data_IF_419808417792
#
_entry.id   IF_419808417792
#
_cell.length_a   1.000
_cell.length_b   1.000
_cell.length_c   1.000
_cell.angle_alpha   90.00
_cell.angle_beta   90.00
_cell.angle_gamma   90.00
#
_symmetry.space_group_name_H-M   'P 1'
#
loop_
_entity.id
_entity.type
_entity.pdbx_description
1 polymer ?
#
# COMPACT_ATOMS: atom_id res chain seq x y z
N UNK A 1 -40.51 -5.72 74.31
CA UNK A 1 -40.80 -4.94 73.32
C UNK A 1 -39.58 -4.71 72.88
N UNK A 2 -39.79 -5.38 71.47
CA UNK A 2 -38.65 -5.19 71.20
C UNK A 2 -38.88 -4.36 69.40
N UNK A 3 -38.56 -3.35 69.20
CA UNK A 3 -38.53 -2.21 68.43
C UNK A 3 -37.65 -2.45 66.73
N UNK A 4 -38.13 -2.86 66.24
CA UNK A 4 -37.91 -3.95 64.92
C UNK A 4 -37.68 -2.34 63.63
N UNK A 5 -36.57 -1.85 64.03
CA UNK A 5 -36.36 -0.64 62.64
C UNK A 5 -35.18 -1.60 61.60
N UNK A 6 -35.89 -2.31 60.81
CA UNK A 6 -35.33 -2.59 59.22
C UNK A 6 -34.61 -1.38 58.89
N UNK A 7 -33.58 -1.23 58.72
CA UNK A 7 -32.56 -0.48 57.88
C UNK A 7 -32.57 -1.67 56.28
N UNK A 8 -33.38 -0.57 55.54
CA UNK A 8 -32.99 -1.17 54.02
C UNK A 8 -32.04 -0.34 53.96
N UNK A 9 -30.92 -1.03 53.15
CA UNK A 9 -29.34 -0.81 52.68
C UNK A 9 -29.83 -1.25 51.49
N UNK A 10 -30.09 0.26 50.56
CA UNK A 10 -30.15 -0.33 49.42
C UNK A 10 -28.70 -0.52 48.73
N UNK A 11 -28.48 -1.66 48.01
CA UNK A 11 -27.29 -1.64 47.05
C UNK A 11 -27.78 -1.18 46.30
N UNK A 12 -27.26 0.04 45.96
CA UNK A 12 -26.61 0.59 44.70
C UNK A 12 -25.37 0.07 44.08
N UNK A 13 -26.03 -1.48 42.67
CA UNK A 13 -25.70 -1.41 42.25
C UNK A 13 -24.90 -1.05 41.11
N UNK A 14 -23.47 -0.26 41.14
CA UNK A 14 -22.92 0.04 39.91
C UNK A 14 -22.81 -0.59 38.76
N UNK A 15 -24.09 -0.68 38.13
CA UNK A 15 -23.57 -1.23 36.58
C UNK A 15 -22.76 -0.73 35.99
N UNK A 16 -21.10 -0.93 35.51
CA UNK A 16 -20.39 -1.02 34.73
C UNK A 16 -20.44 -1.24 33.74
N UNK A 17 -21.10 -0.22 32.54
CA UNK A 17 -20.83 -0.24 31.71
C UNK A 17 -19.50 -0.47 30.73
N UNK A 18 -19.53 -1.96 30.05
CA UNK A 18 -18.38 -2.35 29.71
C UNK A 18 -18.19 -0.80 28.93
N UNK A 19 -16.50 -0.81 29.50
CA UNK A 19 -15.63 0.22 28.65
C UNK A 19 -15.57 -0.24 27.22
N UNK A 20 -15.87 0.78 26.31
CA UNK A 20 -15.85 0.93 24.77
C UNK A 20 -14.83 0.76 24.60
N UNK A 21 -13.87 0.08 23.93
CA UNK A 21 -12.56 -0.32 23.59
C UNK A 21 -12.37 0.76 22.29
N UNK A 22 -11.46 1.21 22.98
CA UNK A 22 -11.06 2.40 21.62
C UNK A 22 -11.46 2.59 20.52
N UNK A 23 -11.46 3.02 19.52
CA UNK A 23 -11.76 2.69 17.96
C UNK A 23 -10.62 2.75 17.53
N UNK A 24 -10.49 1.36 16.85
CA UNK A 24 -9.83 1.27 15.80
C UNK A 24 -9.14 2.38 14.42
N UNK A 25 -7.88 3.06 15.07
CA UNK A 25 -6.91 4.01 14.24
C UNK A 25 -5.83 3.45 13.92
N UNK A 26 -5.43 4.03 12.54
CA UNK A 26 -4.03 3.99 12.34
C UNK A 26 -3.65 5.18 12.58
N UNK A 27 -2.17 4.68 12.86
CA UNK A 27 -1.39 6.03 13.28
C UNK A 27 -0.16 5.84 12.12
N UNK A 28 -0.33 7.49 10.95
CA UNK A 28 0.05 7.26 10.02
C UNK A 28 1.78 8.31 10.32
N UNK A 29 2.82 7.70 10.06
CA UNK A 29 4.03 8.30 10.42
C UNK A 29 4.93 8.30 9.15
N UNK A 30 4.86 9.47 8.49
CA UNK A 30 5.91 9.56 7.30
C UNK A 30 6.72 10.05 7.78
N UNK A 31 7.63 9.51 7.12
CA UNK A 31 9.62 9.09 7.06
C UNK A 31 9.65 9.89 5.82
N UNK A 32 10.83 10.96 6.22
CA UNK A 32 11.81 11.63 5.52
C UNK A 32 12.60 11.29 4.56
N UNK A 33 12.48 10.70 3.12
CA UNK A 33 13.80 10.27 2.32
C UNK A 33 14.27 11.32 1.48
N UNK A 34 13.61 11.94 0.91
CA UNK A 34 14.17 13.07 0.35
C UNK A 34 12.95 14.43 0.12
N UNK A 35 13.95 15.32 -0.38
CA UNK A 35 13.21 16.76 -0.38
C UNK A 35 11.63 16.60 -1.15
N UNK A 36 10.91 17.08 -0.61
CA UNK A 36 8.90 16.86 -0.19
C UNK A 36 8.87 15.49 -0.88
N UNK A 37 9.87 13.99 -0.12
CA UNK A 37 9.11 13.05 -0.73
C UNK A 37 8.65 12.40 0.72
N UNK A 38 8.05 11.40 1.04
CA UNK A 38 8.34 11.22 2.42
C UNK A 38 7.51 9.27 2.28
N UNK A 39 8.24 8.70 2.89
CA UNK A 39 7.23 6.99 2.76
C UNK A 39 6.57 7.01 4.11
N UNK A 40 5.09 6.39 4.29
CA UNK A 40 4.61 6.19 5.33
C UNK A 40 4.75 4.35 5.35
N UNK A 41 6.01 3.67 6.38
CA UNK A 41 6.52 2.60 5.82
C UNK A 41 5.12 1.42 6.42
N UNK A 42 5.13 0.27 5.89
CA UNK A 42 3.89 -0.38 6.42
C UNK A 42 4.61 -1.58 7.57
N UNK A 43 4.14 -1.96 8.11
CA UNK A 43 4.67 -3.37 8.71
C UNK A 43 4.94 -4.29 8.19
N UNK A 44 5.98 -4.72 8.66
CA UNK A 44 6.99 -6.14 7.91
C UNK A 44 6.23 -7.65 8.90
N UNK A 45 5.57 -7.83 8.41
CA UNK A 45 4.23 -8.85 8.79
C UNK A 45 3.33 -9.16 7.95
N UNK A 46 2.39 -10.82 7.68
CA UNK A 46 1.46 -10.85 6.82
C UNK A 46 0.21 -9.47 7.11
N UNK A 47 -0.83 -9.51 6.27
CA UNK A 47 -2.04 -9.13 6.45
C UNK A 47 -2.82 -9.42 7.92
N UNK A 48 -3.19 -8.75 8.54
CA UNK A 48 -3.46 -9.60 9.84
C UNK A 48 -4.68 -8.19 10.62
N UNK A 49 -5.03 -8.89 11.92
CA UNK A 49 -6.18 -8.07 12.27
C UNK A 49 -5.25 -6.84 13.18
N UNK A 50 -4.17 -7.52 13.91
CA UNK A 50 -3.41 -6.51 14.72
C UNK A 50 -2.61 -5.34 13.84
N UNK A 51 -2.30 -5.38 12.47
CA UNK A 51 -1.76 -4.61 11.82
C UNK A 51 -2.39 -3.72 10.95
N UNK A 52 -4.12 -4.06 11.14
CA UNK A 52 -5.11 -3.61 10.35
C UNK A 52 -4.78 -3.58 8.83
N UNK A 53 -3.64 -4.60 8.17
CA UNK A 53 -3.69 -4.63 6.96
C UNK A 53 -2.85 -3.53 6.38
N UNK A 54 -1.95 -3.05 7.27
CA UNK A 54 -0.79 -1.86 7.13
C UNK A 54 0.15 -2.44 6.67
N UNK A 55 0.48 -2.74 5.93
CA UNK A 55 1.77 -3.45 5.12
C UNK A 55 2.26 -3.32 4.48
N UNK A 56 1.83 -2.39 3.74
CA UNK A 56 2.41 -2.04 2.02
C UNK A 56 3.24 0.03 2.80
N UNK A 57 4.36 0.21 1.99
CA UNK A 57 5.10 0.94 1.63
C UNK A 57 3.67 2.08 1.18
N UNK A 58 3.67 3.52 1.38
CA UNK A 58 2.77 4.69 0.76
C UNK A 58 3.90 5.50 0.46
N UNK A 59 3.91 6.14 -0.49
CA UNK A 59 4.83 7.60 -0.95
C UNK A 59 4.05 8.59 -0.57
N UNK A 60 4.22 9.83 -0.33
CA UNK A 60 3.59 11.01 0.18
C UNK A 60 4.76 11.79 -0.35
N UNK A 61 4.06 12.87 -1.50
CA UNK A 61 5.11 13.36 -2.30
C UNK A 61 4.62 14.95 -2.49
N UNK A 62 5.28 15.94 -2.19
CA UNK A 62 5.18 17.39 -1.99
C UNK A 62 5.26 18.10 -3.34
N UNK A 63 4.63 18.91 -3.94
CA UNK A 63 4.60 19.36 -5.07
C UNK A 63 3.88 20.68 -4.87
N UNK A 64 4.41 21.80 -6.22
CA UNK A 64 3.65 23.22 -6.33
C UNK A 64 2.23 23.02 -6.89
N UNK A 65 1.66 21.85 -7.23
CA UNK A 65 0.03 21.69 -8.02
C UNK A 65 -0.77 21.19 -6.81
N UNK A 66 0.25 20.52 -5.58
CA UNK A 66 -0.65 19.72 -4.85
C UNK A 66 0.23 18.71 -3.89
N UNK A 67 -0.38 17.83 -3.38
CA UNK A 67 0.23 16.51 -2.79
C UNK A 67 0.06 15.58 -4.09
N UNK A 68 1.09 14.41 -4.09
CA UNK A 68 0.82 13.44 -4.71
C UNK A 68 1.19 12.09 -4.01
N UNK A 69 -0.16 11.15 -3.75
CA UNK A 69 0.42 9.77 -3.43
C UNK A 69 0.87 8.64 -4.57
N UNK A 70 1.53 7.51 -4.51
CA UNK A 70 1.61 6.20 -4.26
C UNK A 70 1.03 5.49 -3.69
N UNK A 71 0.04 4.71 -4.02
CA UNK A 71 -0.79 3.66 -3.70
C UNK A 71 -1.45 4.43 -2.23
N UNK A 72 -2.55 3.53 -1.63
CA UNK A 72 -3.30 4.21 -0.06
C UNK A 72 -3.46 3.33 0.48
N UNK A 73 -3.28 2.53 0.84
CA UNK A 73 -3.74 1.35 1.59
C UNK A 73 -4.57 0.61 1.79
N UNK A 74 -4.83 -0.14 2.95
CA UNK A 74 -5.71 -1.28 2.96
C UNK A 74 -7.40 -1.44 2.59
N UNK A 75 -7.79 -0.32 2.89
CA UNK A 75 -8.87 0.18 3.59
C UNK A 75 -9.43 1.62 3.60
N UNK A 76 -10.86 1.85 3.46
CA UNK A 76 -10.76 3.25 3.43
C UNK A 76 -10.66 3.92 4.92
N UNK A 77 -10.51 3.31 5.78
CA UNK A 77 -10.31 3.90 7.33
C UNK A 77 -8.66 4.53 7.33
N UNK A 78 -7.81 3.06 6.27
CA UNK A 78 -6.54 3.81 5.98
C UNK A 78 -6.49 4.78 5.74
N UNK A 79 -6.93 5.57 4.07
CA UNK A 79 -7.40 6.28 3.43
C UNK A 79 -7.40 7.26 3.86
N UNK A 80 -8.45 7.50 4.61
CA UNK A 80 -8.97 8.81 5.85
C UNK A 80 -7.72 9.14 6.28
N UNK A 81 -6.85 8.71 6.99
CA UNK A 81 -6.33 8.94 7.77
C UNK A 81 -4.82 9.04 7.28
N UNK A 82 -4.52 8.61 6.34
CA UNK A 82 -3.60 8.76 5.45
C UNK A 82 -3.44 10.40 4.80
N UNK A 83 -4.93 10.15 3.95
CA UNK A 83 -5.04 11.88 3.36
C UNK A 83 -5.28 12.82 4.71
N UNK A 84 -5.56 12.79 5.70
CA UNK A 84 -5.18 13.57 6.77
C UNK A 84 -3.71 13.72 7.08
N UNK A 85 -3.20 12.86 6.80
CA UNK A 85 -1.40 12.95 7.45
C UNK A 85 -0.69 13.78 6.32
N UNK A 86 -1.02 13.45 4.88
CA UNK A 86 -0.51 13.94 4.01
C UNK A 86 -0.57 15.31 3.81
N UNK A 87 -1.91 15.85 3.48
CA UNK A 87 -2.53 17.33 4.24
C UNK A 87 -1.68 18.09 4.96
N UNK A 88 -1.68 17.53 6.14
CA UNK A 88 -1.04 18.30 7.53
C UNK A 88 0.28 18.52 7.17
N UNK A 89 0.44 17.00 6.49
CA UNK A 89 1.91 17.19 6.18
C UNK A 89 2.99 18.35 5.42
N UNK A 90 1.74 18.12 3.99
CA UNK A 90 2.39 19.14 3.19
C UNK A 90 1.86 20.58 2.77
N UNK A 91 0.54 21.04 3.88
CA UNK A 91 -0.26 22.12 3.88
C UNK A 91 -0.65 22.35 2.53
N UNK A 92 -1.16 21.17 1.58
CA UNK A 92 -1.63 21.00 0.25
C UNK A 92 -2.81 19.88 0.23
N UNK A 93 -4.39 20.28 -0.37
CA UNK A 93 -4.33 18.97 -0.58
C UNK A 93 -4.13 18.05 -1.59
N UNK A 94 -5.02 16.80 -1.66
CA UNK A 94 -4.51 15.51 -2.12
C UNK A 94 -4.93 15.43 -3.67
N UNK A 95 -4.01 16.24 -4.86
CA UNK A 95 -4.63 16.02 -6.23
C UNK A 95 -4.45 15.09 -7.35
N UNK A 96 -3.43 13.59 -6.60
CA UNK A 96 -3.18 12.32 -7.71
C UNK A 96 -2.89 11.49 -6.56
N UNK A 97 -3.50 10.36 -6.58
CA UNK A 97 -3.19 8.86 -6.03
C UNK A 97 -3.14 7.86 -7.14
N UNK A 98 -1.97 7.94 -7.18
CA UNK A 98 -1.40 6.50 -8.32
C UNK A 98 -1.64 5.29 -7.73
N UNK A 99 -1.75 4.26 -8.68
CA UNK A 99 -2.18 3.00 -7.93
C UNK A 99 -1.26 2.09 -8.66
N UNK A 100 -0.06 1.42 -7.76
CA UNK A 100 0.72 0.95 -8.18
C UNK A 100 0.37 -0.73 -9.01
N UNK A 101 -0.18 -1.26 -8.58
CA UNK A 101 -0.90 -2.65 -9.03
C UNK A 101 -2.35 -3.24 -8.31
N UNK A 102 -2.69 -4.34 -8.87
CA UNK A 102 -3.98 -4.72 -8.06
C UNK A 102 -4.18 -5.04 -6.53
N UNK A 103 -3.17 -5.45 -5.65
CA UNK A 103 -3.13 -5.87 -4.16
C UNK A 103 -3.97 -5.42 -3.15
N UNK A 104 -4.69 -5.66 -2.39
CA UNK A 104 -5.13 -4.71 -2.16
C UNK A 104 -4.96 -4.11 -0.56
N UNK A 105 -3.54 -4.27 -0.06
CA UNK A 105 -3.00 -3.80 0.99
C UNK A 105 -2.16 -1.91 -0.01
N UNK A 106 -2.65 -1.70 -0.92
CA UNK A 106 -1.91 -0.87 -1.65
C UNK A 106 -3.36 0.13 -2.12
N UNK A 107 -4.90 -0.65 -3.04
CA UNK A 107 -5.61 0.08 -3.37
C UNK A 107 -7.08 -0.05 -2.85
N UNK A 108 -7.21 -0.26 -1.74
CA UNK A 108 -8.47 -0.49 -1.27
C UNK A 108 -8.96 1.19 -0.10
N UNK A 109 -8.06 1.79 0.24
CA UNK A 109 -7.83 3.11 0.77
C UNK A 109 -8.70 4.04 -0.81
N UNK A 110 -8.61 3.88 -1.77
CA UNK A 110 -8.70 4.60 -2.63
C UNK A 110 -9.87 5.03 -2.48
N UNK A 111 -11.11 4.57 -1.73
CA UNK A 111 -12.51 4.88 -1.55
C UNK A 111 -12.56 5.74 -0.59
N UNK A 112 -11.53 6.91 -0.24
CA UNK A 112 -11.14 7.74 1.05
C UNK A 112 -11.18 9.19 -0.37
N UNK A 113 -10.50 9.03 -1.11
CA UNK A 113 -10.67 9.53 -2.93
C UNK A 113 -11.67 9.75 -3.73
N UNK A 114 -11.67 11.01 -4.46
CA UNK A 114 -12.48 11.44 -5.42
C UNK A 114 -12.21 10.37 -6.63
N UNK A 115 -12.83 9.88 -7.27
CA UNK A 115 -12.38 8.84 -8.40
C UNK A 115 -11.44 9.03 -9.38
N UNK A 116 -11.72 10.82 -9.76
CA UNK A 116 -11.04 11.54 -10.68
C UNK A 116 -9.94 11.74 -10.42
N UNK A 117 -9.12 11.54 -8.94
CA UNK A 117 -7.90 11.86 -8.89
C UNK A 117 -6.90 10.62 -8.51
N UNK A 118 -7.92 9.29 -8.74
CA UNK A 118 -7.29 8.06 -8.43
C UNK A 118 -6.65 7.26 -9.98
N UNK A 119 -5.43 7.27 -10.07
CA UNK A 119 -5.19 7.39 -11.20
C UNK A 119 -4.45 5.80 -11.46
N UNK A 120 -4.76 5.06 -12.86
CA UNK A 120 -4.22 3.57 -13.13
C UNK A 120 -3.62 3.77 -14.84
N UNK A 121 -3.12 3.11 -14.73
CA UNK A 121 -2.85 2.74 -16.49
C UNK A 121 -3.74 1.82 -16.82
N UNK A 122 -3.79 1.94 -17.87
CA UNK A 122 -5.05 1.23 -18.79
C UNK A 122 -5.33 0.00 -18.85
N UNK A 123 -3.90 -0.93 -18.39
CA UNK A 123 -3.99 -2.59 -18.47
C UNK A 123 -4.90 -2.73 -16.97
N UNK A 124 -3.34 -1.74 -16.08
CA UNK A 124 -4.20 -1.98 -14.68
C UNK A 124 -6.04 -1.56 -14.29
N UNK A 125 -6.21 -0.61 -14.97
CA UNK A 125 -7.65 -0.37 -14.67
C UNK A 125 -8.60 -1.40 -15.38
N UNK A 126 -8.53 -1.82 -16.44
CA UNK A 126 -9.35 -2.93 -16.88
C UNK A 126 -9.02 -4.13 -15.97
N UNK A 127 -7.88 -4.36 -15.25
CA UNK A 127 -7.77 -5.86 -14.40
C UNK A 127 -8.90 -5.33 -12.87
N UNK A 128 -8.56 -4.15 -12.70
CA UNK A 128 -9.36 -3.84 -11.63
C UNK A 128 -11.01 -3.63 -11.81
N UNK A 129 -11.56 -3.66 -12.76
CA UNK A 129 -12.65 -3.44 -13.24
C UNK A 129 -13.48 -5.45 -13.26
N UNK A 130 -12.54 -6.43 -13.12
CA UNK A 130 -12.69 -7.50 -13.16
C UNK A 130 -12.62 -7.97 -11.84
N UNK A 131 -11.15 -7.63 -11.74
CA UNK A 131 -10.70 -8.43 -9.83
C UNK A 131 -10.53 -7.40 -8.56
N UNK A 132 -10.60 -6.43 -8.83
CA UNK A 132 -10.91 -5.59 -7.37
C UNK A 132 -11.48 -5.35 -6.40
N UNK A 133 -12.64 -5.93 -7.10
CA UNK A 133 -13.50 -6.11 -5.63
C UNK A 133 -13.60 -7.82 -5.21
N UNK A 134 -12.51 -8.44 -6.13
CA UNK A 134 -12.56 -9.93 -5.49
C UNK A 134 -11.92 -9.91 -4.33
N UNK A 135 -10.97 -9.25 -3.82
CA UNK A 135 -10.64 -9.08 -2.68
C UNK A 135 -11.01 -8.76 -1.41
N UNK A 136 -12.08 -8.42 -1.37
CA UNK A 136 -12.94 -7.73 -0.70
C UNK A 136 -13.41 -9.12 0.65
N UNK A 137 -14.38 -10.05 0.43
CA UNK A 137 -14.52 -10.70 1.08
C UNK A 137 -13.36 -11.24 2.11
N UNK A 138 -12.37 -11.57 1.60
CA UNK A 138 -10.62 -12.22 2.15
C UNK A 138 -10.56 -11.13 3.04
N UNK A 139 -10.41 -9.59 2.51
CA UNK A 139 -10.07 -8.78 3.40
C UNK A 139 -10.70 -8.76 4.86
N UNK A 140 -12.21 -8.29 4.59
CA UNK A 140 -13.07 -8.79 5.55
C UNK A 140 -12.87 -9.56 6.36
N UNK A 141 -12.58 -11.19 6.16
CA UNK A 141 -12.46 -11.75 6.89
C UNK A 141 -11.17 -11.71 8.12
N UNK A 142 -10.16 -11.14 7.10
CA UNK A 142 -8.80 -10.76 7.79
C UNK A 142 -8.34 -9.88 8.84
N UNK A 143 -9.72 -8.69 7.95
CA UNK A 143 -9.41 -7.41 9.38
C UNK A 143 -10.70 -7.20 9.51
N UNK A 144 -11.92 -7.81 9.84
CA UNK A 144 -12.43 -7.19 10.29
C UNK A 144 -13.52 -6.10 10.53
N UNK A 145 -13.53 -5.31 11.62
CA UNK A 145 -14.12 -3.94 11.72
C UNK A 145 -13.09 -3.00 11.40
N UNK A 146 -11.87 -3.42 10.65
CA UNK A 146 -10.82 -2.10 9.98
C UNK A 146 -11.22 -1.97 8.59
N UNK A 147 -11.97 -2.65 7.72
CA UNK A 147 -12.87 -2.64 6.41
C UNK A 147 -13.88 -2.28 6.75
N UNK A 148 -14.54 -1.67 7.87
CA UNK A 148 -16.02 -1.00 7.59
C UNK A 148 -15.78 0.26 6.91
N UNK A 149 -17.45 -0.11 6.24
CA UNK A 149 -17.25 0.92 5.02
C UNK A 149 -16.20 0.60 4.01
N UNK A 150 -15.60 -0.25 3.71
CA UNK A 150 -14.64 0.13 2.93
C UNK A 150 -15.17 -0.74 1.58
N UNK A 151 -14.72 -0.08 0.10
CA UNK A 151 -15.97 -0.69 -0.69
C UNK A 151 -15.09 -0.63 -1.79
N UNK A 152 -14.45 -1.21 -2.99
CA UNK A 152 -13.68 -1.15 -4.07
C UNK A 152 -13.71 -0.23 -4.75
N UNK A 153 -13.16 0.84 -5.05
CA UNK A 153 -13.46 2.14 -5.67
C UNK A 153 -12.18 1.66 -7.04
N UNK A 154 -13.08 2.08 -8.22
CA UNK A 154 -12.12 1.62 -9.58
C UNK A 154 -11.47 3.55 -9.63
N UNK A 155 -10.28 3.59 -10.32
CA UNK A 155 -9.84 4.54 -10.50
C UNK A 155 -10.28 5.04 -11.54
N UNK A 156 -10.81 6.56 -11.21
CA UNK A 156 -11.89 7.30 -12.62
C UNK A 156 -10.43 8.52 -13.35
N UNK A 157 -8.88 8.18 -13.13
CA UNK A 157 -7.99 8.78 -14.23
C UNK A 157 -7.39 7.66 -14.79
N UNK A 158 -7.37 7.91 -15.98
CA UNK A 158 -6.49 6.60 -16.90
C UNK A 158 -5.12 7.44 -17.42
N UNK A 159 -4.00 6.58 -17.08
CA UNK A 159 -2.42 7.66 -17.60
C UNK A 159 -2.27 6.93 -18.68
N UNK A 160 -2.44 7.90 -19.56
CA UNK A 160 -1.74 7.40 -21.26
C UNK A 160 -0.32 8.13 -21.64
N UNK A 161 0.18 8.93 -20.47
CA UNK A 161 1.56 9.44 -20.85
C UNK A 161 2.70 8.95 -20.53
N UNK A 162 3.77 8.93 -20.62
CA UNK A 162 4.64 8.59 -19.78
C UNK A 162 5.46 9.38 -18.60
N UNK A 163 4.84 10.10 -18.51
CA UNK A 163 4.79 11.40 -17.45
C UNK A 163 3.88 12.53 -17.02
N UNK A 164 3.45 12.66 -16.01
CA UNK A 164 2.96 13.51 -15.47
C UNK A 164 3.84 14.71 -14.28
N UNK A 165 3.22 16.06 -14.69
CA UNK A 165 4.06 16.86 -13.92
C UNK A 165 2.74 17.63 -13.27
N UNK A 166 3.53 17.93 -11.54
CA UNK A 166 2.60 18.77 -11.00
C UNK A 166 3.37 20.08 -10.32
N UNK A 167 3.64 21.71 -11.14
CA UNK A 167 4.41 22.19 -10.82
C UNK A 167 5.71 21.92 -11.78
N UNK A 168 6.60 22.06 -10.87
CA UNK A 168 8.33 21.69 -11.60
C UNK A 168 8.33 20.65 -11.35
N UNK A 169 7.42 19.58 -10.42
CA UNK A 169 7.74 18.31 -10.04
C UNK A 169 7.17 17.47 -11.53
N UNK A 170 8.30 16.88 -11.82
CA UNK A 170 8.26 15.59 -12.84
C UNK A 170 8.30 14.11 -12.25
N UNK A 171 7.31 13.58 -12.59
CA UNK A 171 7.27 11.58 -12.70
C UNK A 171 7.43 11.50 -14.21
N UNK A 172 7.99 10.21 -14.20
CA UNK A 172 7.89 9.56 -15.45
C UNK A 172 7.08 8.31 -14.79
N UNK A 173 6.44 7.94 -15.23
CA UNK A 173 5.51 6.57 -15.32
C UNK A 173 6.01 5.30 -16.25
N UNK A 174 6.32 4.05 -15.62
CA UNK A 174 6.57 3.29 -15.95
C UNK A 174 5.78 1.82 -15.72
N UNK A 175 4.76 2.03 -17.19
CA UNK A 175 3.90 0.79 -17.22
C UNK A 175 4.50 -0.73 -17.11
N UNK A 176 4.41 -1.69 -16.18
CA UNK A 176 5.68 -2.97 -16.27
C UNK A 176 4.51 -3.81 -15.93
N UNK A 177 4.96 -5.41 -15.81
CA UNK A 177 4.56 -6.04 -15.46
C UNK A 177 5.25 -7.19 -14.91
N UNK A 178 4.83 -7.93 -13.69
CA UNK A 178 5.92 -9.23 -13.30
C UNK A 178 5.40 -10.09 -12.17
N UNK A 179 5.47 -8.95 -11.14
CA UNK A 179 4.81 -9.39 -9.74
C UNK A 179 2.92 -8.86 -9.54
N UNK A 180 2.15 -8.57 -10.54
CA UNK A 180 1.11 -8.30 -10.91
C UNK A 180 0.94 -8.64 -12.74
N UNK A 181 -0.31 -8.95 -13.33
CA UNK A 181 -0.08 -8.62 -14.95
C UNK A 181 -0.21 -7.32 -15.59
N UNK A 182 -0.64 -6.18 -14.29
CA UNK A 182 -0.05 -4.58 -14.91
C UNK A 182 0.27 -4.05 -13.11
N UNK A 183 1.45 -3.84 -13.38
CA UNK A 183 2.68 -3.10 -12.69
C UNK A 183 2.83 -1.85 -13.01
N UNK A 184 3.17 -0.53 -12.02
CA UNK A 184 3.47 1.12 -12.04
C UNK A 184 4.29 0.64 -11.56
N UNK A 185 5.58 1.20 -11.88
CA UNK A 185 6.85 1.62 -11.05
C UNK A 185 6.71 3.65 -11.43
N UNK A 186 7.22 4.49 -10.90
CA UNK A 186 7.42 5.45 -10.63
C UNK A 186 8.76 6.37 -10.67
N UNK A 187 9.28 6.81 -11.32
CA UNK A 187 10.47 7.75 -11.37
C UNK A 187 10.12 9.05 -10.78
N UNK A 188 10.60 9.69 -9.56
CA UNK A 188 10.50 11.21 -9.42
C UNK A 188 12.22 11.64 -9.79
N UNK A 189 11.73 12.20 -11.00
CA UNK A 189 12.50 13.11 -11.21
C UNK A 189 13.64 14.29 -10.24
N UNK A 190 12.61 14.62 -9.94
CA UNK A 190 13.52 16.00 -8.91
C UNK A 190 14.32 15.19 -7.94
N UNK A 191 13.73 13.97 -7.23
CA UNK A 191 15.09 13.36 -6.12
C UNK A 191 15.68 12.19 -6.61
N UNK A 192 15.64 11.67 -7.61
CA UNK A 192 15.53 10.84 -8.58
C UNK A 192 15.65 9.37 -7.80
N UNK A 193 14.44 9.47 -6.99
CA UNK A 193 13.86 8.15 -6.10
C UNK A 193 12.96 7.24 -7.20
N UNK A 194 13.11 6.24 -7.29
CA UNK A 194 12.11 4.76 -7.68
C UNK A 194 11.53 4.40 -6.95
N UNK A 195 10.40 4.94 -7.76
CA UNK A 195 9.21 4.31 -6.22
C UNK A 195 8.31 2.81 -7.17
N UNK A 196 8.81 1.97 -6.68
CA UNK A 196 8.68 0.50 -7.48
C UNK A 196 7.52 -0.53 -7.48
N UNK A 197 6.83 -0.13 -6.54
CA UNK A 197 5.78 -1.21 -6.10
C UNK A 197 5.84 -2.23 -5.57
N UNK A 198 5.46 -3.10 -5.93
CA UNK A 198 5.58 -4.93 -5.32
C UNK A 198 6.35 -5.04 -6.29
N UNK A 199 6.61 -4.02 -7.62
CA UNK A 199 7.89 -5.10 -8.59
C UNK A 199 9.29 -4.93 -7.55
N UNK A 200 9.46 -4.15 -6.62
CA UNK A 200 10.52 -4.68 -5.79
C UNK A 200 10.29 -4.58 -4.17
N UNK A 201 10.93 -5.53 -3.64
CA UNK A 201 11.10 -5.86 -2.06
C UNK A 201 12.34 -5.64 -1.80
N UNK A 202 12.55 -5.59 -0.12
CA UNK A 202 13.54 -5.37 0.33
C UNK A 202 13.89 -5.99 1.84
N UNK A 203 14.07 -6.61 2.44
CA UNK A 203 14.64 -7.20 3.21
C UNK A 203 13.11 -8.25 3.90
N UNK A 204 12.36 -9.19 2.87
CA UNK A 204 11.30 -9.09 2.65
C UNK A 204 11.07 -10.10 1.72
N UNK A 205 10.86 -11.24 1.51
CA UNK A 205 10.45 -12.60 0.54
C UNK A 205 9.14 -11.81 -0.29
N UNK A 206 9.42 -11.88 -1.52
CA UNK A 206 8.04 -11.32 -2.41
C UNK A 206 6.95 -12.26 -2.63
N UNK A 207 5.86 -11.72 -2.77
CA UNK A 207 4.76 -12.58 -2.37
C UNK A 207 4.65 -12.78 -4.22
N UNK A 208 4.16 -13.68 -4.23
CA UNK A 208 3.95 -14.23 -5.86
C UNK A 208 2.70 -14.95 -6.21
N UNK A 209 1.80 -14.61 -5.67
CA UNK A 209 0.32 -15.23 -6.18
C UNK A 209 -0.02 -15.20 -8.06
N UNK A 210 0.30 -13.62 -8.33
CA UNK A 210 -0.15 -13.13 -9.48
C UNK A 210 0.58 -12.91 -10.76
N UNK A 211 1.90 -13.76 -10.11
CA UNK A 211 3.35 -13.46 -10.68
C UNK A 211 3.64 -14.42 -12.12
N UNK A 212 4.18 -13.34 -12.48
CA UNK A 212 4.98 -14.08 -14.02
C UNK A 212 6.52 -13.51 -14.00
N UNK A 213 7.05 -14.60 -13.40
CA UNK A 213 8.93 -14.92 -12.92
C UNK A 213 9.43 -13.95 -14.60
N UNK A 214 9.29 -14.51 -15.93
CA UNK A 214 9.90 -13.89 -16.75
C UNK A 214 10.13 -12.25 -16.87
N UNK A 215 8.27 -11.82 -17.13
CA UNK A 215 8.31 -10.59 -17.13
C UNK A 215 8.97 -9.78 -15.95
N UNK A 216 8.80 -10.39 -14.62
CA UNK A 216 9.20 -9.34 -13.45
C UNK A 216 10.54 -9.41 -13.78
N UNK A 217 11.47 -10.16 -14.28
CA UNK A 217 12.92 -10.76 -14.62
C UNK A 217 13.20 -9.25 -15.79
N UNK A 218 12.35 -9.20 -16.30
CA UNK A 218 12.64 -8.05 -16.91
C UNK A 218 12.35 -6.67 -16.83
N UNK A 219 11.21 -6.80 -15.95
CA UNK A 219 10.87 -5.24 -15.37
C UNK A 219 11.92 -4.89 -14.46
N UNK A 220 12.93 -5.91 -13.92
CA UNK A 220 13.38 -5.32 -12.95
C UNK A 220 15.21 -5.01 -13.72
N UNK A 221 14.95 -5.82 -14.78
CA UNK A 221 16.51 -5.09 -15.52
C UNK A 221 15.98 -3.89 -16.23
N UNK A 222 14.43 -3.44 -16.62
CA UNK A 222 14.54 -2.28 -17.10
C UNK A 222 14.32 -0.95 -15.85
N UNK A 223 13.89 -1.44 -14.73
CA UNK A 223 14.05 -0.53 -13.50
C UNK A 223 15.88 -0.28 -13.03
N UNK A 224 16.85 -1.41 -13.25
CA UNK A 224 18.00 -0.92 -13.05
C UNK A 224 18.71 -0.11 -14.23
N UNK A 225 18.13 -0.09 -15.23
CA UNK A 225 18.75 1.20 -16.38
C UNK A 225 18.03 2.21 -15.88
N UNK A 226 17.32 2.46 -15.13
CA UNK A 226 16.98 4.26 -15.48
C UNK A 226 17.78 5.67 -14.50
N UNK A 227 18.99 4.95 -13.79
CA UNK A 227 19.61 5.54 -13.33
C UNK A 227 19.41 6.41 -12.08
N UNK A 228 18.67 5.52 -11.36
CA UNK A 228 17.96 6.54 -9.89
C UNK A 228 18.75 6.16 -9.03
N UNK A 229 18.46 6.86 -7.69
CA UNK A 229 19.84 7.05 -6.86
C UNK A 229 19.50 5.90 -5.59
N UNK A 230 18.23 5.90 -5.64
CA UNK A 230 17.45 5.20 -4.36
C UNK A 230 15.81 4.56 -5.01
N UNK A 231 15.42 3.69 -3.83
CA UNK A 231 14.37 3.02 -4.39
C UNK A 231 13.45 2.72 -3.09
N UNK A 232 11.93 2.84 -3.47
CA UNK A 232 11.40 2.98 -2.75
C UNK A 232 10.33 1.47 -3.08
N UNK A 233 10.26 0.52 -2.17
CA UNK A 233 9.78 -0.60 -2.00
C UNK A 233 8.68 -0.77 -2.27
N UNK A 234 7.62 -1.64 -2.59
CA UNK A 234 6.60 -1.60 -1.91
C UNK A 234 6.12 -2.42 -0.71
N UNK A 235 7.25 -2.93 -0.22
CA UNK A 235 7.27 -3.71 1.10
C UNK A 235 9.01 -3.74 1.64
N UNK A 236 9.26 -3.76 2.98
CA UNK A 236 10.50 -3.47 4.03
C UNK A 236 10.75 -2.24 3.69
N UNK A 237 12.45 -2.38 4.33
CA UNK A 237 12.69 -0.55 4.35
C UNK A 237 12.89 -0.04 3.21
N UNK A 238 13.31 1.14 2.55
CA UNK A 238 13.60 1.48 1.49
C UNK A 238 14.93 1.49 1.30
N UNK A 239 15.62 1.48 0.00
CA UNK A 239 17.12 1.14 -0.29
C UNK A 239 17.59 2.42 -0.30
N UNK A 240 18.65 3.20 0.75
CA UNK A 240 18.81 4.22 -0.02
C UNK A 240 20.16 4.00 -1.44
N UNK A 241 20.21 3.21 -1.50
CA UNK A 241 20.94 3.04 -2.99
C UNK A 241 20.25 2.41 -4.05
N UNK A 242 20.77 2.83 -5.33
CA UNK A 242 20.31 2.33 -6.26
C UNK A 242 19.55 0.81 -6.68
N UNK A 243 20.91 -0.46 -6.33
CA UNK A 243 20.62 -1.63 -6.72
C UNK A 243 20.32 -2.96 -5.55
N UNK A 244 20.22 -2.63 -4.71
CA UNK A 244 20.51 -3.87 -3.06
C UNK A 244 19.31 -4.40 -3.19
N UNK A 245 17.84 -3.55 -3.39
CA UNK A 245 16.68 -3.94 -3.04
C UNK A 245 16.49 -4.63 -4.34
N UNK A 246 16.75 -4.53 -5.78
CA UNK A 246 16.49 -4.43 -6.80
C UNK A 246 17.04 -6.32 -6.85
N UNK A 247 18.65 -5.92 -6.60
CA UNK A 247 19.21 -7.26 -6.43
C UNK A 247 18.65 -8.89 -5.81
N UNK A 248 18.13 -7.97 -4.56
CA UNK A 248 17.67 -9.02 -3.23
C UNK A 248 16.29 -9.45 -3.98
N UNK A 249 15.38 -8.92 -4.90
CA UNK A 249 14.22 -9.18 -5.21
C UNK A 249 14.75 -10.09 -6.47
N UNK A 250 15.63 -9.81 -7.48
CA UNK A 250 16.06 -11.05 -8.58
C UNK A 250 16.59 -12.16 -8.17
N UNK A 251 17.62 -12.22 -7.12
CA UNK A 251 17.91 -13.28 -6.28
C UNK A 251 17.17 -14.07 -5.40
N UNK A 252 16.12 -13.72 -5.31
CA UNK A 252 15.04 -14.50 -4.72
C UNK A 252 14.02 -15.29 -5.72
N UNK A 253 13.78 -14.57 -6.86
CA UNK A 253 13.00 -14.96 -7.92
C UNK A 253 13.75 -16.34 -8.53
N UNK A 254 15.13 -15.55 -8.68
CA UNK A 254 16.24 -17.17 -9.12
C UNK A 254 16.33 -18.41 -8.30
N UNK A 255 16.18 -17.89 -7.18
CA UNK A 255 15.80 -19.26 -5.64
C UNK A 255 14.64 -19.38 -6.60
N UNK A 256 13.70 -19.35 -6.10
CA UNK A 256 12.47 -19.30 -6.05
C UNK A 256 11.85 -20.51 -7.54
N UNK A 257 12.62 -19.68 -8.77
CA UNK A 257 12.58 -20.65 -10.08
C UNK A 257 13.07 -21.95 -10.02
N UNK A 258 14.14 -22.03 -9.30
CA UNK A 258 15.14 -23.23 -9.24
C UNK A 258 14.45 -23.91 -8.30
N UNK A 259 13.83 -23.99 -7.06
CA UNK A 259 13.39 -24.99 -6.33
C UNK A 259 12.58 -25.78 -6.47
N UNK A 260 11.17 -24.26 -7.75
CA UNK A 260 9.97 -25.18 -8.35
C UNK A 260 10.39 -26.09 -9.44
N UNK A 261 11.59 -25.67 -10.37
CA UNK A 261 12.13 -26.46 -11.11
C UNK A 261 12.67 -27.72 -10.48
N UNK A 262 13.39 -28.04 -9.41
CA UNK A 262 13.51 -28.85 -8.54
C UNK A 262 12.97 -30.01 -8.45
N UNK A 263 11.70 -29.71 -7.41
CA UNK A 263 10.40 -30.29 -7.10
C UNK A 263 10.19 -30.85 -7.85
N UNK A 264 9.14 -30.22 -8.98
CA UNK A 264 8.75 -30.70 -10.35
C UNK A 264 9.37 -31.98 -10.67
N UNK A 265 10.83 -31.61 -10.74
CA UNK A 265 12.22 -33.03 -11.80
C UNK A 265 11.89 -34.00 -10.40
N UNK A 266 11.95 -33.92 -9.26
CA UNK A 266 11.69 -34.90 -7.89
C UNK A 266 10.44 -35.54 -7.90
N UNK A 267 9.30 -35.20 -8.66
CA UNK A 267 8.20 -35.22 -8.49
C UNK A 267 7.33 -35.29 -7.45
N UNK A 268 8.19 -34.18 -6.33
CA UNK A 268 7.14 -33.53 -5.06
C UNK A 268 5.80 -32.55 -5.75
N UNK A 269 4.84 -33.05 -5.13
CA UNK A 269 3.30 -32.24 -5.17
C UNK A 269 3.41 -30.87 -4.52
#
# INVERSE_FOLDING_TARGET
MIDRRIALAGLLGAIALPARAPPLAYRIIPEKVADGLWVVRGVDAPIAMANGGAIANITILATEGGTVLVDCGPSLRYGVALKQAAQALTGQPVVRVYLTHLHPDHIYGAAAFAPGIVAATPQLANLLKSEGAGFSDGMYRLLGDWMRGTEFTPPGAILTADHETFGARRFRLLPLAGHSPADLAILDEASGTLIAGDLVFHDRAPSTPHADLEKWHDSLKTLEALGHKRVVPGHGPVDPTPATAIVQTRDWLDWLAATLRASVIAGDD
#
